data_IF_475766870515
#
_entry.id   IF_475766870515
#
_cell.length_a   1.000
_cell.length_b   1.000
_cell.length_c   1.000
_cell.angle_alpha   90.00
_cell.angle_beta   90.00
_cell.angle_gamma   90.00
#
_symmetry.space_group_name_H-M   'P 1'
#
loop_
_entity.id
_entity.type
_entity.pdbx_description
1 polymer ?
#
# COMPACT_ATOMS: atom_id res chain seq x y z
N UNK A 1 -0.52 28.76 19.81
CA UNK A 1 -1.37 29.17 18.93
C UNK A 1 -1.03 29.00 17.58
N UNK A 2 -1.77 27.39 16.89
CA UNK A 2 -1.86 27.64 15.85
C UNK A 2 -3.37 26.37 15.54
N UNK A 3 -4.48 26.70 15.55
CA UNK A 3 -5.22 25.43 15.25
C UNK A 3 -5.28 25.22 14.12
N UNK A 4 -5.09 23.62 14.52
CA UNK A 4 -5.15 23.28 13.20
C UNK A 4 -6.16 22.23 13.18
N UNK A 5 -7.79 22.99 12.52
CA UNK A 5 -8.64 22.69 11.89
C UNK A 5 -7.96 21.76 11.04
N UNK A 6 -8.51 20.20 10.78
CA UNK A 6 -8.64 19.36 9.70
C UNK A 6 -9.70 18.23 9.69
N UNK A 7 -10.30 19.02 8.68
CA UNK A 7 -11.61 17.83 8.95
C UNK A 7 -11.90 16.23 9.09
N UNK A 8 -12.82 16.03 10.31
CA UNK A 8 -13.02 14.68 10.00
C UNK A 8 -13.83 14.16 8.59
N UNK A 9 -12.69 13.92 7.99
CA UNK A 9 -13.06 13.30 6.86
C UNK A 9 -13.64 12.26 6.81
N UNK A 10 -15.04 11.88 7.28
CA UNK A 10 -15.84 10.75 6.85
C UNK A 10 -15.40 10.13 6.40
N UNK A 11 -15.21 8.69 7.05
CA UNK A 11 -15.83 7.18 7.18
C UNK A 11 -15.67 6.45 8.39
N UNK A 12 -16.68 6.66 8.76
CA UNK A 12 -16.43 5.49 9.56
C UNK A 12 -16.21 4.19 9.16
N UNK A 13 -15.20 3.33 9.32
CA UNK A 13 -14.90 2.19 8.86
C UNK A 13 -16.16 1.66 9.64
N UNK A 14 -17.15 1.03 8.57
CA UNK A 14 -18.45 0.44 9.06
C UNK A 14 -18.00 -0.68 9.03
N UNK A 15 -18.39 -1.03 10.59
CA UNK A 15 -18.04 -1.86 10.90
C UNK A 15 -18.34 -3.55 10.20
N UNK A 16 -17.29 -4.14 9.21
CA UNK A 16 -17.88 -4.93 8.46
C UNK A 16 -17.50 -6.32 9.43
N UNK A 17 -18.76 -7.15 9.64
CA UNK A 17 -18.78 -8.35 10.25
C UNK A 17 -17.84 -9.42 9.86
N UNK A 18 -17.11 -9.66 10.73
CA UNK A 18 -16.43 -11.03 10.61
C UNK A 18 -15.22 -11.16 9.72
N UNK A 19 -14.38 -11.16 10.30
CA UNK A 19 -12.83 -12.24 10.25
C UNK A 19 -11.97 -12.46 11.56
N UNK A 20 -12.18 -13.69 11.84
CA UNK A 20 -11.20 -13.87 12.90
C UNK A 20 -10.26 -13.46 13.05
N UNK A 21 -9.56 -13.34 14.15
CA UNK A 21 -7.95 -12.66 14.53
C UNK A 21 -6.54 -13.25 13.95
N UNK A 22 -6.54 -11.84 13.10
CA UNK A 22 -5.04 -11.52 13.03
C UNK A 22 -5.35 -10.42 13.60
N UNK A 23 -4.06 -9.83 14.62
CA UNK A 23 -4.12 -8.96 15.44
C UNK A 23 -3.55 -7.33 14.44
N UNK A 24 -4.70 -6.92 13.59
CA UNK A 24 -4.99 -5.34 13.40
C UNK A 24 -4.27 -4.82 14.23
N UNK A 25 -3.38 -4.07 14.70
CA UNK A 25 -2.86 -2.83 15.24
C UNK A 25 -3.56 -1.94 15.63
N UNK A 26 -5.05 -1.90 15.55
CA UNK A 26 -5.71 -0.70 15.55
C UNK A 26 -4.96 1.09 15.95
N UNK A 27 -4.02 1.18 16.91
CA UNK A 27 -3.32 2.13 16.70
C UNK A 27 -2.37 2.70 15.23
N UNK A 28 -1.67 1.41 14.25
CA UNK A 28 -0.95 1.74 13.42
C UNK A 28 -1.75 1.93 12.56
N UNK A 29 -3.25 1.30 12.37
CA UNK A 29 -4.20 1.38 11.49
C UNK A 29 -4.46 2.87 11.24
N UNK A 30 -4.85 3.19 13.01
CA UNK A 30 -5.52 5.31 13.23
C UNK A 30 -4.67 5.90 12.67
N UNK A 31 -3.55 5.71 13.42
CA UNK A 31 -2.34 6.36 13.04
C UNK A 31 -1.98 6.62 11.45
N UNK A 32 -1.89 5.98 10.67
CA UNK A 32 -1.68 5.54 9.38
C UNK A 32 -2.99 6.60 8.69
N UNK A 33 -4.17 6.12 9.12
CA UNK A 33 -5.72 7.02 8.52
C UNK A 33 -5.86 8.67 8.81
N UNK A 34 -5.19 9.24 10.19
CA UNK A 34 -5.60 10.14 10.55
C UNK A 34 -4.17 10.97 10.19
N UNK A 35 -2.78 10.11 9.74
CA UNK A 35 -1.66 11.43 9.68
C UNK A 35 -1.13 11.03 8.31
N UNK A 36 -1.26 9.41 7.72
CA UNK A 36 -0.55 9.25 6.74
C UNK A 36 0.69 8.79 6.63
N UNK A 37 1.09 8.64 8.56
CA UNK A 37 2.46 8.13 9.03
C UNK A 37 2.66 6.57 9.67
N UNK A 38 2.98 5.68 8.85
CA UNK A 38 3.01 4.81 9.48
C UNK A 38 4.73 3.77 9.47
N UNK A 39 5.55 4.47 8.94
CA UNK A 39 6.29 3.75 9.27
C UNK A 39 7.01 2.80 10.21
N UNK A 40 7.22 1.36 10.06
CA UNK A 40 7.74 0.72 10.63
C UNK A 40 6.13 -0.39 11.31
N UNK A 41 5.43 0.44 11.16
CA UNK A 41 3.60 0.17 11.76
C UNK A 41 4.01 -1.62 11.13
N UNK A 42 2.93 -1.97 11.89
CA UNK A 42 2.55 -3.47 11.90
C UNK A 42 0.80 -3.43 11.24
N UNK A 43 0.52 -3.88 10.13
CA UNK A 43 -0.53 -3.89 9.28
C UNK A 43 -1.08 -4.75 8.68
N UNK A 44 -0.30 -6.04 8.97
CA UNK A 44 -0.53 -7.30 8.47
C UNK A 44 -1.96 -8.15 8.13
N UNK A 45 -2.94 -7.68 7.35
CA UNK A 45 -3.77 -8.46 6.71
C UNK A 45 -4.54 -6.98 6.73
N UNK A 46 -4.23 -6.25 7.18
CA UNK A 46 -5.54 -4.79 7.36
C UNK A 46 -6.20 -4.83 6.40
N UNK A 47 -7.71 -4.20 6.39
CA UNK A 47 -8.00 -3.86 5.05
C UNK A 47 -8.37 -2.11 4.56
N UNK A 48 -7.45 -2.19 3.99
CA UNK A 48 -6.96 -0.66 3.28
C UNK A 48 -7.78 -0.40 2.27
N UNK A 49 -8.53 -1.20 1.43
CA UNK A 49 -9.29 -1.24 0.05
C UNK A 49 -9.88 0.16 -0.09
N UNK A 50 -9.49 0.78 -1.05
CA UNK A 50 -10.10 1.69 -1.78
C UNK A 50 -9.63 3.38 -0.98
N UNK A 51 -8.61 3.13 0.21
CA UNK A 51 -8.22 4.27 1.44
C UNK A 51 -7.18 5.01 0.29
N UNK A 52 -7.70 6.41 0.92
CA UNK A 52 -6.68 7.56 0.14
C UNK A 52 -5.32 7.75 1.05
N UNK A 53 -4.29 7.36 0.69
CA UNK A 53 -3.19 6.82 1.37
C UNK A 53 -1.94 7.92 0.03
N UNK A 54 -2.10 8.77 -0.50
CA UNK A 54 -1.68 9.76 -1.49
C UNK A 54 -0.58 10.16 -0.21
N UNK A 55 0.59 10.42 -0.72
CA UNK A 55 2.06 10.40 0.03
C UNK A 55 2.40 9.92 1.45
N UNK A 56 1.80 8.75 1.67
CA UNK A 56 1.74 8.33 2.85
C UNK A 56 3.17 8.00 3.36
N UNK A 57 3.52 7.69 4.36
CA UNK A 57 4.88 7.11 4.55
C UNK A 57 4.41 5.61 5.33
N UNK A 58 4.83 4.77 5.05
CA UNK A 58 4.70 3.57 4.86
C UNK A 58 6.37 2.27 5.14
N UNK A 59 6.97 3.08 5.01
CA UNK A 59 8.46 2.99 5.73
C UNK A 59 9.30 1.80 6.08
N UNK A 60 9.13 0.49 5.85
CA UNK A 60 9.38 -0.77 6.99
C UNK A 60 8.01 -1.31 7.39
N UNK A 61 7.14 -0.43 6.56
CA UNK A 61 5.61 -0.91 7.28
C UNK A 61 5.50 -2.84 7.25
N UNK A 62 5.13 -3.57 8.09
CA UNK A 62 4.49 -4.76 7.79
C UNK A 62 3.19 -4.68 7.08
N UNK A 63 2.76 -4.91 5.95
CA UNK A 63 1.73 -4.94 4.81
C UNK A 63 1.54 -6.47 4.53
N UNK A 64 1.97 -7.64 5.04
CA UNK A 64 1.99 -9.20 4.58
C UNK A 64 0.65 -9.17 5.20
N UNK A 65 -0.35 -9.40 3.41
CA UNK A 65 -1.44 -10.07 3.11
C UNK A 65 -2.46 -9.19 3.30
N UNK A 66 -1.77 -7.74 3.37
CA UNK A 66 -3.48 -6.51 3.27
C UNK A 66 -4.11 -6.73 2.24
N UNK A 67 -4.92 -6.10 2.59
CA UNK A 67 -6.18 -5.57 1.35
C UNK A 67 -5.57 -3.91 1.10
N UNK A 68 -5.28 -4.05 -0.52
CA UNK A 68 -4.98 -2.29 -0.62
C UNK A 68 -5.92 -2.71 -1.89
N UNK A 69 -7.02 -3.46 -2.41
CA UNK A 69 -7.67 -3.28 -3.59
C UNK A 69 -8.09 -1.58 -3.67
N UNK A 70 -7.77 -0.99 -5.20
CA UNK A 70 -8.40 0.21 -5.80
C UNK A 70 -7.70 1.50 -4.50
N UNK A 71 -6.90 1.09 -4.04
CA UNK A 71 -5.70 2.38 -2.70
C UNK A 71 -5.40 2.96 -3.70
N UNK A 72 -4.88 4.58 -3.06
CA UNK A 72 -4.56 5.09 -4.00
C UNK A 72 -3.30 5.49 -3.36
N UNK A 73 -2.18 4.83 -3.56
CA UNK A 73 -0.99 5.09 -2.83
C UNK A 73 0.16 6.23 -3.79
N UNK A 74 -0.62 6.65 -4.88
CA UNK A 74 0.70 7.54 -5.30
C UNK A 74 1.63 9.02 -4.91
N UNK A 75 2.29 8.00 -5.23
CA UNK A 75 3.45 9.14 -4.24
C UNK A 75 4.20 8.38 -2.77
N UNK A 76 3.30 7.56 -2.38
CA UNK A 76 3.40 6.85 -1.19
C UNK A 76 5.04 6.03 -0.86
N UNK A 77 5.61 6.14 -0.09
CA UNK A 77 6.54 5.64 0.54
C UNK A 77 6.82 4.40 1.63
N UNK A 78 7.01 3.40 -0.13
CA UNK A 78 7.02 2.18 0.90
C UNK A 78 7.90 1.30 0.53
N UNK A 79 9.54 2.20 1.07
CA UNK A 79 10.78 1.72 1.03
C UNK A 79 10.85 0.74 1.92
N UNK A 80 11.18 -0.39 2.00
CA UNK A 80 11.71 -1.91 3.06
C UNK A 80 10.20 -2.24 3.65
N UNK A 81 9.20 -1.74 2.91
CA UNK A 81 7.78 -2.77 3.56
C UNK A 81 7.38 -3.98 3.00
N UNK A 82 7.21 -4.78 3.68
CA UNK A 82 6.89 -6.02 3.47
C UNK A 82 4.93 -6.13 3.36
N UNK A 83 5.49 -6.30 1.87
CA UNK A 83 3.74 -6.31 0.69
C UNK A 83 3.78 -7.98 0.68
N UNK A 84 4.26 -9.00 0.97
CA UNK A 84 4.54 -10.34 0.93
C UNK A 84 2.95 -10.90 1.09
N UNK A 85 2.47 -11.41 -0.28
CA UNK A 85 1.07 -11.82 -0.44
C UNK A 85 0.22 -10.52 -0.40
N UNK A 86 0.53 -9.28 -0.14
CA UNK A 86 -0.85 -8.59 -0.44
C UNK A 86 -1.27 -8.21 -1.93
N UNK A 87 -2.37 -7.74 -1.57
CA UNK A 87 -4.06 -8.10 -2.75
C UNK A 87 -4.01 -6.09 -3.62
N UNK A 88 -3.10 -5.80 -4.14
CA UNK A 88 -2.58 -4.20 -4.44
C UNK A 88 -3.78 -3.97 -6.42
N UNK A 89 -4.68 -5.04 -6.43
CA UNK A 89 -5.55 -5.23 -7.45
C UNK A 89 -6.00 -3.68 -7.64
N UNK A 90 -5.70 -3.24 -9.23
CA UNK A 90 -6.58 -1.53 -9.04
C UNK A 90 -5.63 -0.60 -8.41
N UNK A 91 -4.94 -0.76 -7.45
CA UNK A 91 -3.89 -0.06 -6.85
C UNK A 91 -3.30 1.39 -7.88
N UNK A 92 -3.36 2.74 -7.07
CA UNK A 92 -2.61 3.67 -7.96
C UNK A 92 -1.47 4.19 -7.06
N UNK A 93 -0.57 3.91 -7.72
CA UNK A 93 0.77 3.47 -7.32
C UNK A 93 2.08 4.63 -8.34
N UNK A 94 1.65 5.37 -9.07
CA UNK A 94 2.37 6.49 -9.47
C UNK A 94 3.09 7.31 -8.87
N UNK A 95 4.33 7.26 -8.84
CA UNK A 95 5.57 7.60 -8.14
C UNK A 95 5.65 7.21 -6.89
N UNK A 96 5.09 6.03 -6.72
CA UNK A 96 5.46 5.34 -5.22
C UNK A 96 6.95 5.02 -4.97
N UNK A 97 7.72 4.60 -3.92
CA UNK A 97 8.77 4.54 -3.43
C UNK A 97 8.35 2.90 -3.32
N UNK A 98 9.23 1.57 -3.43
CA UNK A 98 8.43 0.79 -3.58
C UNK A 98 10.67 -0.15 -3.73
N UNK A 99 11.00 0.53 -3.13
CA UNK A 99 12.82 0.55 -2.97
C UNK A 99 13.20 -0.65 -1.98
N UNK A 100 13.71 -1.44 -2.00
CA UNK A 100 13.87 -2.88 -1.47
C UNK A 100 12.64 -3.43 -0.70
N UNK A 101 11.58 -2.81 -1.02
CA UNK A 101 10.30 -3.86 -0.51
C UNK A 101 9.88 -4.78 -0.67
N UNK A 102 9.24 -6.30 0.12
CA UNK A 102 8.87 -7.09 -0.68
C UNK A 102 7.39 -7.49 -0.82
N UNK A 103 7.70 -7.78 -2.28
CA UNK A 103 6.53 -8.59 -2.91
C UNK A 103 6.42 -9.30 -3.35
N UNK A 104 6.64 -10.67 -2.90
CA UNK A 104 6.59 -11.78 -2.95
C UNK A 104 5.28 -12.22 -2.95
N UNK A 105 4.79 -12.77 -4.11
CA UNK A 105 3.52 -12.91 -4.48
C UNK A 105 2.20 -11.74 -4.11
N UNK A 106 2.84 -10.82 -4.14
CA UNK A 106 1.44 -9.75 -4.30
C UNK A 106 0.65 -9.73 -5.66
N UNK A 107 0.00 -9.39 -5.74
CA UNK A 107 -0.97 -9.14 -6.52
C UNK A 107 -1.03 -7.78 -7.09
N UNK A 108 -1.00 -7.42 -8.27
CA UNK A 108 -0.58 -5.88 -9.16
C UNK A 108 -1.46 -5.91 -10.13
N UNK A 109 -2.75 -6.90 -9.98
CA UNK A 109 -3.67 -7.09 -11.60
C UNK A 109 -4.32 -5.69 -11.92
N UNK A 110 -4.29 -4.91 -12.83
CA UNK A 110 -4.88 -3.82 -13.52
C UNK A 110 -4.41 -2.53 -12.39
N UNK A 111 -3.47 -2.70 -11.22
CA UNK A 111 -2.23 -1.58 -11.25
C UNK A 111 -1.65 -0.88 -11.63
N UNK A 112 -1.98 0.56 -11.20
CA UNK A 112 -1.00 1.76 -11.65
C UNK A 112 0.55 1.50 -11.59
N UNK A 113 1.23 1.87 -12.11
CA UNK A 113 2.57 1.80 -11.60
C UNK A 113 3.75 2.76 -12.44
N UNK A 114 3.41 3.88 -13.01
CA UNK A 114 4.23 4.81 -13.39
C UNK A 114 5.25 5.65 -13.05
N UNK A 115 6.19 5.47 -12.89
CA UNK A 115 7.52 5.80 -12.26
C UNK A 115 7.55 5.12 -10.78
N UNK A 116 7.23 4.38 -10.75
CA UNK A 116 7.59 3.46 -9.56
C UNK A 116 8.74 2.97 -8.95
N UNK A 117 9.57 3.18 -8.11
CA UNK A 117 10.58 2.77 -7.92
C UNK A 117 11.12 1.94 -7.12
N UNK A 118 11.47 0.54 -8.20
CA UNK A 118 11.56 -0.86 -7.54
C UNK A 118 12.78 -1.50 -7.33
N UNK A 119 13.87 -0.04 -6.77
CA UNK A 119 15.05 -0.73 -6.84
C UNK A 119 15.16 -1.40 -5.71
N UNK A 120 15.95 -2.97 -6.16
CA UNK A 120 15.93 -4.21 -5.12
C UNK A 120 14.66 -4.36 -4.41
N UNK A 121 13.59 -4.42 -4.98
CA UNK A 121 12.25 -4.98 -4.49
C UNK A 121 11.93 -6.50 -4.74
N UNK A 122 11.67 -7.52 -3.65
CA UNK A 122 11.80 -9.03 -4.37
C UNK A 122 10.84 -8.89 -4.44
N UNK A 123 10.22 -9.34 -5.99
CA UNK A 123 9.67 -9.61 -7.08
C UNK A 123 8.73 -10.84 -7.37
N UNK A 124 9.12 -11.93 -6.95
CA UNK A 124 8.99 -12.98 -7.28
C UNK A 124 7.49 -13.48 -7.37
N UNK A 125 6.74 -14.29 -8.02
CA UNK A 125 5.46 -14.53 -8.42
C UNK A 125 4.93 -13.49 -8.12
N UNK A 126 4.96 -12.42 -8.24
CA UNK A 126 4.06 -10.92 -8.45
C UNK A 126 2.97 -11.08 -9.72
N UNK A 127 1.66 -10.96 -9.59
CA UNK A 127 0.79 -10.61 -10.46
C UNK A 127 0.41 -9.69 -10.95
N UNK A 128 0.54 -9.16 -12.43
CA UNK A 128 0.87 -7.83 -13.36
C UNK A 128 -0.10 -8.12 -14.53
N UNK A 129 -0.63 -9.03 -14.14
CA UNK A 129 -1.87 -9.15 -15.37
C UNK A 129 -2.96 -7.63 -15.27
N UNK A 130 -2.63 -7.32 -16.64
CA UNK A 130 -3.17 -5.75 -17.01
C UNK A 130 -2.57 -4.52 -16.40
N UNK A 131 -1.61 -5.10 -16.00
CA UNK A 131 -0.82 -3.41 -15.04
C UNK A 131 -0.43 -2.84 -15.84
N UNK A 132 -0.54 -1.33 -15.81
CA UNK A 132 -0.07 -0.15 -16.20
C UNK A 132 1.19 -0.19 -15.82
N UNK A 133 2.28 -0.18 -16.63
CA UNK A 133 3.49 -0.37 -15.85
C UNK A 133 4.17 0.77 -17.17
N UNK A 134 4.82 1.89 -16.49
CA UNK A 134 6.02 2.76 -17.18
C UNK A 134 7.04 3.30 -16.47
N UNK A 135 8.27 3.11 -16.74
CA UNK A 135 9.08 4.08 -16.45
C UNK A 135 9.08 3.38 -14.47
N UNK A 136 8.62 2.39 -14.43
CA UNK A 136 8.95 2.15 -13.02
C UNK A 136 10.25 0.77 -13.58
N UNK A 137 10.96 0.42 -12.46
CA UNK A 137 12.48 -0.92 -12.55
C UNK A 137 11.90 -2.00 -12.82
N UNK A 138 10.29 -2.08 -12.66
CA UNK A 138 9.99 -3.31 -13.13
C UNK A 138 10.29 -3.34 -14.83
N UNK A 139 11.24 -4.02 -15.14
CA UNK A 139 11.19 -4.71 -16.79
C UNK A 139 10.15 -5.80 -16.30
N UNK A 140 8.85 -5.04 -17.70
CA UNK A 140 8.27 -5.33 -17.84
C UNK A 140 8.91 -6.07 -19.86
N UNK A 141 8.88 -7.51 -20.30
CA UNK A 141 9.95 -7.49 -21.34
C UNK A 141 8.87 -7.22 -22.32
N UNK A 142 9.65 -6.00 -23.38
CA UNK A 142 9.05 -5.77 -24.75
C UNK A 142 9.45 -3.64 -25.03
N UNK A 143 10.09 -4.08 -25.66
CA UNK A 143 10.13 -5.01 -27.58
C UNK A 143 10.96 -6.16 -27.47
#
# INVERSE_FOLDING_TARGET
MKRKTIAAVALLVTFYLATPAKAEDMNSLRKLLETGECSGCNLAGANLSGVHLLGADLRNANLQGANLVGTNLEGADLTGANLKNANLTGAFMTNASLDYANLTNANLANAKLYNANTSGAALSGINIQNAEVFGSGLSIGGD
#
